data_IF_705430367923
#
_entry.id   IF_705430367923
#
_cell.length_a   1.000
_cell.length_b   1.000
_cell.length_c   1.000
_cell.angle_alpha   90.00
_cell.angle_beta   90.00
_cell.angle_gamma   90.00
#
_symmetry.space_group_name_H-M   'P 1'
#
loop_
_entity.id
_entity.type
_entity.pdbx_description
1 polymer ?
#
# COMPACT_ATOMS: atom_id res chain seq x y z
N UNK A 1 26.07 -12.60 -10.53
CA UNK A 1 25.24 -13.70 -10.56
C UNK A 1 24.03 -13.54 -8.97
N UNK A 2 24.55 -12.98 -7.76
CA UNK A 2 23.39 -12.49 -6.97
C UNK A 2 22.43 -11.52 -7.62
N UNK A 3 22.85 -10.57 -8.28
CA UNK A 3 21.38 -9.59 -8.88
C UNK A 3 20.76 -10.74 -9.68
N UNK A 4 21.25 -11.41 -10.38
CA UNK A 4 20.30 -11.66 -11.26
C UNK A 4 19.28 -12.81 -10.33
N UNK A 5 19.72 -13.59 -9.44
CA UNK A 5 18.92 -14.96 -8.21
C UNK A 5 17.99 -13.78 -7.84
N UNK A 6 18.92 -12.31 -7.40
CA UNK A 6 17.59 -11.52 -6.50
C UNK A 6 16.57 -11.45 -7.42
N UNK A 7 16.88 -10.90 -8.54
CA UNK A 7 15.85 -10.19 -9.42
C UNK A 7 15.03 -11.51 -9.79
N UNK A 8 15.31 -12.53 -9.75
CA UNK A 8 14.88 -13.91 -10.19
C UNK A 8 13.17 -14.16 -9.46
N UNK A 9 13.94 -13.74 -8.08
CA UNK A 9 12.87 -14.34 -6.82
C UNK A 9 12.15 -13.12 -6.81
N UNK A 10 12.37 -11.72 -6.78
CA UNK A 10 11.66 -10.38 -6.82
C UNK A 10 10.47 -11.05 -8.28
N UNK A 11 10.77 -11.30 -9.70
CA UNK A 11 10.29 -11.28 -10.63
C UNK A 11 9.23 -12.64 -10.16
N UNK A 12 9.44 -13.23 -9.72
CA UNK A 12 8.57 -14.72 -9.53
C UNK A 12 7.59 -14.33 -8.01
N UNK A 13 7.87 -13.66 -7.26
CA UNK A 13 7.09 -13.28 -6.07
C UNK A 13 6.13 -12.10 -6.82
N UNK A 14 6.10 -11.17 -7.72
CA UNK A 14 5.54 -10.34 -8.27
C UNK A 14 4.55 -11.04 -9.42
N UNK A 15 4.64 -12.49 -10.21
CA UNK A 15 4.01 -13.43 -10.55
C UNK A 15 2.83 -13.80 -9.95
N UNK A 16 3.75 -14.58 -8.52
CA UNK A 16 2.08 -14.98 -7.62
C UNK A 16 1.69 -13.66 -7.22
N UNK A 17 1.45 -12.52 -6.46
CA UNK A 17 1.10 -11.12 -6.46
C UNK A 17 0.47 -10.75 -7.61
N UNK A 18 0.30 -11.08 -8.99
CA UNK A 18 -0.67 -11.24 -10.16
C UNK A 18 -1.62 -12.01 -9.83
N UNK A 19 -1.17 -13.53 -9.42
CA UNK A 19 -2.39 -14.58 -9.07
C UNK A 19 -3.29 -14.34 -7.86
N UNK A 20 -2.42 -13.53 -7.36
CA UNK A 20 -3.32 -13.59 -5.59
C UNK A 20 -4.23 -12.07 -5.54
N UNK A 21 -3.92 -11.28 -6.89
CA UNK A 21 -4.69 -9.92 -6.85
C UNK A 21 -5.66 -10.54 -8.15
N UNK A 22 -5.52 -11.22 -8.80
CA UNK A 22 -6.49 -11.72 -9.94
C UNK A 22 -7.64 -12.78 -9.27
N UNK A 23 -7.33 -13.43 -8.06
CA UNK A 23 -8.11 -14.37 -7.03
C UNK A 23 -8.87 -13.28 -6.51
N UNK A 24 -8.02 -12.18 -5.89
CA UNK A 24 -9.28 -10.95 -4.81
C UNK A 24 -9.97 -10.35 -5.64
N UNK A 25 -9.54 -9.85 -6.54
CA UNK A 25 -10.34 -8.77 -7.61
C UNK A 25 -11.50 -9.68 -8.86
N UNK A 26 -11.09 -11.19 -9.14
CA UNK A 26 -11.98 -11.89 -10.03
C UNK A 26 -11.82 -11.32 -11.66
N UNK A 27 -10.19 -11.17 -11.76
CA UNK A 27 -10.19 -10.42 -12.64
C UNK A 27 -8.76 -10.48 -13.17
N UNK A 28 -7.83 -10.68 -14.30
CA UNK A 28 -6.48 -10.92 -14.44
C UNK A 28 -5.97 -9.30 -14.58
N UNK A 29 -7.30 -9.08 -15.53
CA UNK A 29 -6.76 -7.44 -16.18
C UNK A 29 -7.15 -6.63 -15.39
N UNK A 30 -7.47 -6.42 -14.04
CA UNK A 30 -8.26 -5.55 -12.98
C UNK A 30 -6.76 -5.75 -12.20
N UNK A 31 -6.10 -6.99 -12.05
CA UNK A 31 -5.23 -7.01 -11.08
C UNK A 31 -3.71 -6.55 -12.03
N UNK A 32 -3.70 -6.95 -12.87
CA UNK A 32 -2.55 -6.35 -13.85
C UNK A 32 -2.94 -4.54 -13.47
N UNK A 33 -3.70 -4.23 -13.75
CA UNK A 33 -3.86 -2.57 -13.99
C UNK A 33 -3.63 -2.13 -13.22
N UNK A 34 -3.95 -2.75 -11.47
CA UNK A 34 -3.59 -2.12 -10.31
C UNK A 34 -2.55 -2.44 -9.78
N UNK A 35 -1.52 -2.96 -10.12
CA UNK A 35 -0.27 -3.57 -9.75
C UNK A 35 0.54 -2.38 -10.66
N UNK A 36 0.10 -2.35 -11.61
CA UNK A 36 0.99 -1.05 -12.76
C UNK A 36 0.71 0.13 -11.47
N UNK A 37 -0.36 0.47 -11.21
CA UNK A 37 -0.58 1.66 -10.46
C UNK A 37 0.05 1.68 -9.16
N UNK A 38 0.04 0.58 -8.64
CA UNK A 38 1.02 0.56 -6.94
C UNK A 38 2.25 0.05 -7.41
N UNK A 39 2.84 -0.25 -8.30
CA UNK A 39 4.58 0.36 -8.69
C UNK A 39 4.35 1.45 -9.04
N UNK A 40 3.69 2.63 -9.55
CA UNK A 40 3.67 3.69 -9.87
C UNK A 40 3.76 4.33 -8.32
N UNK A 41 3.35 3.93 -7.15
CA UNK A 41 3.18 4.65 -5.99
C UNK A 41 3.98 4.27 -5.57
N UNK A 42 4.58 2.81 -5.18
CA UNK A 42 5.77 3.02 -4.90
C UNK A 42 7.13 3.87 -4.69
N UNK A 43 7.43 3.77 -6.62
CA UNK A 43 8.31 4.62 -7.26
C UNK A 43 7.98 5.98 -6.77
N UNK A 44 7.11 6.73 -6.74
CA UNK A 44 6.53 8.01 -6.24
C UNK A 44 6.62 8.24 -4.66
N UNK A 45 6.63 7.87 -3.83
CA UNK A 45 6.43 7.35 -2.52
C UNK A 45 7.58 6.90 -1.49
N UNK A 46 8.08 7.22 -0.02
CA UNK A 46 9.19 6.41 0.59
C UNK A 46 8.31 5.17 0.80
N UNK A 47 7.54 4.65 0.00
CA UNK A 47 7.12 2.97 0.61
C UNK A 47 7.13 2.44 -0.08
N UNK A 48 8.20 1.00 -0.01
CA UNK A 48 8.66 -0.01 -1.16
C UNK A 48 7.38 -0.95 -1.45
N UNK A 49 7.40 -1.10 -2.72
CA UNK A 49 6.24 -1.94 -3.40
C UNK A 49 6.01 -3.32 -2.38
N UNK A 50 6.58 -3.90 -1.86
CA UNK A 50 6.81 -5.30 -1.00
C UNK A 50 5.34 -4.98 0.20
N UNK A 51 5.83 -3.51 0.69
CA UNK A 51 4.68 -2.69 2.29
C UNK A 51 3.83 -2.54 1.61
N UNK A 52 3.16 -2.08 0.51
CA UNK A 52 2.00 -1.21 -0.30
C UNK A 52 1.26 -2.76 -0.58
N UNK A 53 1.86 -3.73 -1.00
CA UNK A 53 1.40 -5.02 -1.55
C UNK A 53 0.71 -5.63 -0.15
N UNK A 54 1.19 -5.90 0.79
CA UNK A 54 1.15 -6.39 1.64
C UNK A 54 -0.65 -5.71 2.55
N UNK A 55 -0.62 -4.34 2.44
CA UNK A 55 -0.84 -3.43 2.88
C UNK A 55 -3.00 -3.56 1.94
N UNK A 56 -2.25 -3.67 0.40
CA UNK A 56 -3.72 -4.25 -0.40
C UNK A 56 -3.91 -5.22 -0.41
N UNK A 57 -3.65 -6.26 -0.13
CA UNK A 57 -3.74 -7.93 0.36
C UNK A 57 -4.77 -7.52 1.25
N UNK A 58 -4.71 -6.85 2.28
CA UNK A 58 -5.32 -6.88 3.66
C UNK A 58 -6.37 -6.17 3.56
N UNK A 59 -6.28 -4.92 2.78
CA UNK A 59 -7.69 -4.52 2.53
C UNK A 59 -8.34 -4.56 1.22
N UNK A 60 -8.26 -5.22 0.56
CA UNK A 60 -8.90 -6.39 -0.52
C UNK A 60 -9.48 -7.44 0.56
N UNK A 61 -9.01 -7.92 1.33
CA UNK A 61 -9.79 -9.31 2.11
C UNK A 61 -10.70 -9.12 2.62
N UNK A 62 -10.59 -7.36 3.12
CA UNK A 62 -11.95 -7.07 4.12
C UNK A 62 -13.03 -5.76 3.34
N UNK A 63 -12.70 -6.23 1.88
CA UNK A 63 -14.08 -5.69 1.05
C UNK A 63 -13.54 -4.43 0.00
N UNK A 64 -12.32 -3.90 0.26
CA UNK A 64 -12.05 -2.98 -0.68
C UNK A 64 -11.92 -4.10 -1.95
N UNK A 65 -12.52 -3.17 -2.76
CA UNK A 65 -12.43 -3.21 -4.46
C UNK A 65 -10.73 -2.36 -5.00
N UNK A 66 -10.25 -3.11 -6.16
CA UNK A 66 -9.17 -2.23 -6.93
C UNK A 66 -9.36 -0.86 -7.11
N UNK A 67 -10.67 -0.53 -6.99
CA UNK A 67 -10.61 1.19 -7.74
C UNK A 67 -10.80 1.74 -5.72
N UNK A 68 -11.10 1.70 -4.67
CA UNK A 68 -10.51 2.33 -3.62
C UNK A 68 -9.97 1.76 -3.13
N UNK A 69 -8.76 0.84 -3.05
CA UNK A 69 -8.01 0.34 -2.10
C UNK A 69 -6.23 1.96 -2.81
N UNK A 70 -6.00 2.13 -3.52
CA UNK A 70 -4.92 2.97 -4.01
C UNK A 70 -5.77 4.61 -3.45
N UNK A 71 -6.49 4.98 -3.34
CA UNK A 71 -7.04 6.04 -2.36
C UNK A 71 -6.88 5.79 -1.12
N UNK A 72 -6.72 4.48 -0.52
CA UNK A 72 -7.17 4.25 0.72
C UNK A 72 -5.44 4.17 1.42
N UNK A 73 -4.56 3.87 0.65
CA UNK A 73 -3.42 3.76 0.81
C UNK A 73 -2.67 4.86 0.63
N UNK A 74 -3.31 5.52 -0.15
CA UNK A 74 -2.77 7.22 -0.36
C UNK A 74 -3.03 7.92 1.23
N UNK A 75 -4.16 7.56 1.54
CA UNK A 75 -4.27 8.63 3.02
C UNK A 75 -3.63 7.51 4.21
N UNK A 76 -3.83 6.86 4.24
CA UNK A 76 -3.18 5.92 5.23
C UNK A 76 -1.41 6.61 5.48
N UNK A 77 -0.97 6.05 4.21
CA UNK A 77 0.42 6.97 3.45
C UNK A 77 0.62 8.17 4.28
N UNK A 78 -0.07 9.13 4.14
CA UNK A 78 -0.28 10.36 4.22
C UNK A 78 -0.38 10.93 5.77
N UNK A 79 -0.96 9.80 6.11
CA UNK A 79 -1.27 10.06 7.61
C UNK A 79 -0.19 9.29 8.62
N UNK A 80 0.86 8.11 8.12
CA UNK A 80 1.91 7.21 8.70
C UNK A 80 2.74 8.55 7.91
N UNK A 81 3.16 9.11 7.27
CA UNK A 81 4.19 10.19 6.98
C UNK A 81 4.13 11.71 7.64
N UNK A 82 3.08 12.28 8.05
CA UNK A 82 2.74 13.05 9.19
C UNK A 82 3.26 12.56 10.51
N UNK A 83 2.71 11.48 10.98
CA UNK A 83 2.65 11.08 12.44
C UNK A 83 4.26 10.20 12.87
N UNK A 84 5.07 10.11 11.70
CA UNK A 84 6.15 9.48 11.65
C UNK A 84 6.08 8.09 11.91
N UNK A 85 5.16 7.25 11.48
CA UNK A 85 4.61 5.81 11.48
C UNK A 85 5.93 5.06 10.75
N UNK A 86 6.02 3.94 11.50
CA UNK A 86 6.71 2.82 10.87
C UNK A 86 5.60 1.88 9.59
N UNK A 87 6.28 1.37 8.62
CA UNK A 87 5.11 0.51 7.77
C UNK A 87 4.79 -0.57 8.86
N UNK A 88 4.98 -1.27 9.82
CA UNK A 88 3.94 -1.99 10.11
C UNK A 88 3.13 -1.00 11.45
N UNK A 89 3.48 0.45 11.54
CA UNK A 89 2.18 1.11 12.22
C UNK A 89 0.71 0.92 10.66
N UNK A 90 1.77 1.50 9.58
CA UNK A 90 0.37 1.58 8.66
C UNK A 90 0.01 0.35 8.59
N UNK A 91 0.53 -0.71 8.32
CA UNK A 91 -0.29 -2.30 8.30
C UNK A 91 -1.49 -2.44 9.31
N UNK A 92 -0.59 -1.62 10.56
CA UNK A 92 -1.92 -2.28 11.56
C UNK A 92 -2.90 -1.02 11.41
N UNK A 93 -2.93 0.02 10.78
CA UNK A 93 -3.79 0.58 10.61
C UNK A 93 -4.47 0.62 9.54
N UNK A 94 -4.16 -0.08 8.50
CA UNK A 94 -4.95 -1.03 7.28
C UNK A 94 -5.90 -1.96 7.61
N UNK A 95 -5.24 -3.31 8.66
CA UNK A 95 -5.91 -4.29 9.24
C UNK A 95 -6.99 -3.83 10.20
N UNK A 96 -6.68 -2.44 10.87
CA UNK A 96 -8.06 -1.84 11.67
C UNK A 96 -9.31 -0.70 10.84
N UNK A 97 -8.73 -0.54 9.96
CA UNK A 97 -9.42 0.29 8.48
C UNK A 97 -10.45 -0.98 8.11
N UNK A 98 -9.63 -1.98 7.56
CA UNK A 98 -10.44 -3.03 6.59
C UNK A 98 -11.39 -3.97 8.08
N UNK A 99 -11.16 -3.88 8.68
CA UNK A 99 -11.62 -4.92 9.95
C UNK A 99 -13.37 -4.40 9.91
N UNK A 100 -12.96 -3.14 10.52
CA UNK A 100 -13.80 -2.07 10.70
C UNK A 100 -15.09 -1.61 9.23
N UNK A 101 -14.17 -1.54 8.26
CA UNK A 101 -15.79 -1.97 7.24
C UNK A 101 -15.58 -3.11 6.79
N UNK A 102 -15.62 -3.99 7.25
CA UNK A 102 -16.06 -5.50 7.10
C UNK A 102 -16.67 -6.16 8.17
N UNK A 103 -17.08 -5.16 9.13
CA UNK A 103 -17.72 -5.47 10.59
C UNK A 103 -19.71 -4.37 10.38
N UNK A 104 -20.21 -5.24 10.68
CA UNK A 104 -21.65 -4.47 11.30
C UNK A 104 -21.48 -3.87 12.01
N UNK A 105 -20.95 -3.50 13.45
CA UNK A 105 -20.47 -2.39 13.84
C UNK A 105 -19.22 -2.08 14.32
N UNK A 106 -18.73 -0.93 14.64
CA UNK A 106 -17.62 -0.20 15.01
C UNK A 106 -17.39 -1.15 17.04
N UNK A 107 -15.99 -0.71 16.73
CA UNK A 107 -15.88 -1.89 18.34
C UNK A 107 -14.44 -0.84 18.57
N UNK A 108 -14.85 -0.59 20.38
CA UNK A 108 -13.32 -0.30 21.07
C UNK A 108 -12.11 -0.76 20.51
N UNK A 109 -11.60 -2.24 20.33
CA UNK A 109 -10.91 -2.79 19.76
C UNK A 109 -10.38 -2.09 18.61
N UNK A 110 -10.70 -1.65 17.38
CA UNK A 110 -10.22 -1.04 16.57
C UNK A 110 -9.55 0.04 16.73
N UNK A 111 -10.96 1.14 17.13
CA UNK A 111 -10.51 2.56 17.22
C UNK A 111 -9.19 2.58 18.29
N UNK A 112 -8.68 1.53 19.31
CA UNK A 112 -7.80 1.58 19.75
C UNK A 112 -6.40 1.22 19.39
N UNK A 113 -6.20 0.74 18.13
CA UNK A 113 -5.10 0.34 17.38
C UNK A 113 -5.03 1.44 16.91
N UNK A 114 -6.15 2.67 16.35
CA UNK A 114 -5.73 3.76 15.75
C UNK A 114 -4.74 4.44 16.81
N UNK A 115 -5.84 4.40 17.60
CA UNK A 115 -5.67 5.66 19.03
C UNK A 115 -4.14 5.66 19.30
N UNK A 116 -3.16 4.19 19.68
CA UNK A 116 -2.16 3.79 20.07
C UNK A 116 -1.28 4.33 19.05
N UNK A 117 -1.54 4.61 17.94
CA UNK A 117 -0.65 5.30 16.64
C UNK A 117 -0.82 6.60 16.30
N UNK A 118 -0.86 7.34 17.62
CA UNK A 118 -1.49 8.48 17.23
C UNK A 118 -2.64 9.32 16.18
N UNK A 119 -3.57 8.10 15.89
CA UNK A 119 -5.07 8.69 15.04
C UNK A 119 -6.09 8.91 15.94
N UNK A 120 -6.35 9.98 16.37
CA UNK A 120 -7.54 10.22 17.24
C UNK A 120 -8.88 9.79 16.66
N UNK A 121 -9.20 8.52 16.48
CA UNK A 121 -10.40 7.91 16.04
C UNK A 121 -11.32 8.33 16.76
N UNK A 122 -11.47 8.10 17.82
CA UNK A 122 -12.69 8.55 19.16
C UNK A 122 -13.42 10.20 18.62
N UNK A 123 -12.13 11.06 18.52
CA UNK A 123 -12.67 12.46 18.39
C UNK A 123 -12.85 12.91 16.43
N UNK A 124 -12.43 11.96 16.21
CA UNK A 124 -13.21 12.26 14.27
C UNK A 124 -14.37 11.83 14.54
N UNK A 125 -14.84 10.96 14.83
CA UNK A 125 -16.08 9.74 15.00
C UNK A 125 -16.68 11.33 15.98
N UNK A 126 -16.33 11.55 16.81
CA UNK A 126 -17.48 12.62 17.60
C UNK A 126 -17.55 14.34 16.97
N UNK A 127 -16.77 14.47 15.79
CA UNK A 127 -16.86 15.57 15.16
C UNK A 127 -17.65 15.23 14.29
N UNK A 128 -17.85 13.98 13.57
CA UNK A 128 -18.80 13.67 12.37
C UNK A 128 -20.06 13.45 12.99
N UNK A 129 -20.55 13.04 14.10
CA UNK A 129 -21.43 12.72 14.82
C UNK A 129 -21.68 13.77 15.30
N UNK A 130 -21.53 14.95 15.70
CA UNK A 130 -21.72 15.88 16.48
C UNK A 130 -21.73 15.89 17.98
N UNK A 131 -21.27 15.23 18.30
CA UNK A 131 -21.47 14.58 19.73
C UNK A 131 -20.32 14.79 20.74
N UNK A 132 -20.46 14.88 21.74
CA UNK A 132 -19.44 15.15 23.03
C UNK A 132 -18.90 13.29 23.04
N UNK A 133 -17.29 13.38 22.97
CA UNK A 133 -16.75 11.65 23.26
C UNK A 133 -17.09 10.96 24.38
N UNK A 134 -17.60 10.90 25.13
CA UNK A 134 -18.54 10.28 26.46
C UNK A 134 -19.91 10.12 25.50
N UNK A 135 -20.77 10.52 24.88
CA UNK A 135 -21.96 10.11 24.10
C UNK A 135 -21.00 9.18 23.02
N UNK A 136 -19.87 9.78 22.51
CA UNK A 136 -19.56 8.83 20.60
C UNK A 136 -18.99 7.62 21.52
N UNK A 137 -18.57 7.30 22.96
CA UNK A 137 -18.35 6.10 23.27
C UNK A 137 -19.48 5.13 23.93
N UNK A 138 -20.55 6.05 24.19
CA UNK A 138 -21.89 5.03 24.59
C UNK A 138 -22.43 4.88 23.24
N UNK A 139 -22.20 5.33 22.20
CA UNK A 139 -23.16 4.72 20.85
C UNK A 139 -22.20 3.68 20.08
N UNK A 140 -20.79 3.75 20.63
CA UNK A 140 -19.88 2.80 20.17
C UNK A 140 -20.19 1.19 21.26
N UNK A 141 -20.47 1.74 21.80
CA UNK A 141 -20.25 0.27 23.39
C UNK A 141 -22.33 -0.28 22.92
N UNK A 142 -23.41 0.91 22.36
CA UNK A 142 -24.25 -0.07 22.03
C UNK A 142 -24.65 -0.22 20.93
N UNK A 143 -23.52 -0.47 20.26
CA UNK A 143 -23.18 -0.88 18.74
C UNK A 143 -24.05 -0.08 17.80
N UNK A 144 -24.33 1.51 18.07
CA UNK A 144 -25.12 2.51 17.36
C UNK A 144 -24.05 2.76 16.03
N UNK A 145 -22.75 3.00 16.29
CA UNK A 145 -22.23 2.69 14.90
C UNK A 145 -21.66 1.61 13.92
N UNK A 146 -22.25 1.96 12.79
CA UNK A 146 -21.65 1.34 11.53
C UNK A 146 -20.21 1.03 11.37
N UNK A 147 -19.65 -0.04 11.22
CA UNK A 147 -18.04 -0.25 10.90
C UNK A 147 -18.10 0.50 9.56
N UNK A 148 -18.57 0.28 8.43
CA UNK A 148 -18.67 0.89 7.11
C UNK A 148 -18.52 2.17 7.63
N UNK A 149 -19.31 2.93 8.37
CA UNK A 149 -19.45 4.36 8.55
C UNK A 149 -18.30 4.97 9.39
N UNK A 150 -17.93 4.43 10.30
CA UNK A 150 -16.37 4.79 10.73
C UNK A 150 -15.31 4.29 10.17
N UNK A 151 -15.31 3.63 9.40
CA UNK A 151 -14.11 3.15 8.64
C UNK A 151 -14.17 4.65 7.18
N UNK A 152 -15.07 4.87 6.92
CA UNK A 152 -15.22 6.31 5.83
C UNK A 152 -14.93 7.36 6.49
N UNK A 153 -15.70 7.39 7.85
CA UNK A 153 -15.38 8.86 8.67
C UNK A 153 -13.73 9.34 8.70
N UNK A 154 -13.12 8.27 9.43
CA UNK A 154 -11.88 8.02 9.49
C UNK A 154 -11.03 8.33 8.53
N UNK A 155 -10.92 7.75 7.44
CA UNK A 155 -10.15 8.07 6.31
C UNK A 155 -10.50 9.17 5.53
N UNK A 156 -11.80 10.20 5.45
CA UNK A 156 -11.75 11.42 4.91
C UNK A 156 -11.33 12.71 6.14
N UNK A 157 -11.68 11.91 7.39
CA UNK A 157 -10.99 12.78 8.35
C UNK A 157 -9.68 12.99 8.01
N UNK A 158 -9.03 12.22 7.81
CA UNK A 158 -6.87 11.83 7.63
C UNK A 158 -6.93 11.99 6.93
N UNK A 159 -7.15 12.16 5.76
CA UNK A 159 -7.26 12.83 4.22
C UNK A 159 -7.49 14.44 4.02
N UNK A 160 -8.28 14.57 5.50
CA UNK A 160 -8.72 16.48 5.18
C UNK A 160 -7.59 17.50 6.10
N UNK A 161 -6.68 16.17 7.09
CA UNK A 161 -5.84 16.38 8.04
C UNK A 161 -4.41 16.62 7.31
N UNK A 162 -4.20 15.22 6.62
CA UNK A 162 -2.62 14.70 5.94
C UNK A 162 -2.24 14.56 4.54
N UNK A 163 -3.30 15.45 3.90
CA UNK A 163 -2.94 15.30 2.41
C UNK A 163 -2.13 15.81 2.19
N UNK A 164 -1.24 15.33 1.00
CA UNK A 164 -0.07 15.35 0.76
C UNK A 164 1.35 15.37 1.33
N UNK A 165 1.11 14.77 2.74
CA UNK A 165 2.03 14.69 3.47
C UNK A 165 3.40 13.67 3.00
N UNK A 166 2.77 12.05 1.98
CA UNK A 166 3.92 11.76 2.03
C UNK A 166 4.70 12.38 0.63
N UNK A 167 3.89 12.98 0.04
CA UNK A 167 4.73 13.91 -1.33
C UNK A 167 6.00 15.60 -0.26
N UNK A 168 5.56 15.56 0.53
CA UNK A 168 6.40 16.37 0.97
C UNK A 168 7.59 15.35 2.42
N UNK A 169 7.06 14.17 2.62
CA UNK A 169 8.33 13.18 3.10
C UNK A 169 9.43 12.87 1.99
N UNK A 170 8.81 12.51 1.16
CA UNK A 170 9.15 12.11 -0.24
C UNK A 170 10.58 13.05 -1.14
N UNK A 171 10.62 14.47 -0.13
CA UNK A 171 11.99 15.61 -0.54
C UNK A 171 12.87 15.12 0.62
N UNK A 172 12.89 15.13 1.36
CA UNK A 172 13.92 14.80 2.59
C UNK A 172 14.43 13.84 2.23
N UNK A 173 15.98 13.36 3.05
CA UNK A 173 16.97 12.83 2.57
C UNK A 173 16.48 11.10 2.88
N UNK A 174 15.28 10.81 3.70
CA UNK A 174 14.75 9.32 4.63
C UNK A 174 13.99 9.31 2.93
N UNK A 175 13.29 10.29 2.63
CA UNK A 175 12.49 9.64 1.59
C UNK A 175 13.10 9.62 0.16
N UNK A 176 14.18 10.51 -0.14
CA UNK A 176 14.78 9.92 -1.17
C UNK A 176 15.53 9.05 -1.00
N UNK A 177 16.36 8.25 -0.12
CA UNK A 177 16.82 7.09 -0.03
C UNK A 177 15.93 5.65 -0.13
N UNK A 178 14.64 6.32 0.32
CA UNK A 178 13.64 5.31 0.36
C UNK A 178 13.24 4.53 -1.38
N UNK A 179 12.99 6.10 -2.24
CA UNK A 179 12.83 6.50 -3.67
C UNK A 179 13.85 5.35 -4.36
N UNK A 180 15.43 5.65 -3.97
CA UNK A 180 16.26 4.62 -4.89
C UNK A 180 15.94 3.24 -4.64
N UNK A 181 15.93 3.23 -3.12
CA UNK A 181 15.67 1.48 -2.55
C UNK A 181 14.37 0.80 -3.61
N UNK A 182 13.44 1.66 -3.69
CA UNK A 182 12.81 1.25 -5.11
C UNK A 182 12.46 1.09 -5.97
N UNK A 183 13.64 1.95 -6.87
CA UNK A 183 13.73 2.00 -8.38
C UNK A 183 15.30 1.06 -8.35
N UNK A 184 15.73 0.40 -6.60
CA UNK A 184 16.75 -0.58 -7.25
C UNK A 184 15.96 -1.98 -7.55
N UNK A 185 15.13 -2.42 -6.73
CA UNK A 185 13.88 -3.60 -6.37
C UNK A 185 13.19 -3.56 -7.99
N UNK A 186 12.90 -2.30 -8.60
CA UNK A 186 12.54 -2.26 -10.13
C UNK A 186 13.21 -3.05 -10.89
N UNK A 187 14.20 -2.14 -10.89
CA UNK A 187 16.07 -2.79 -11.44
C UNK A 187 16.31 -3.98 -11.75
N UNK A 188 16.22 -4.79 -9.96
CA UNK A 188 16.14 -5.77 -9.82
C UNK A 188 15.39 -6.87 -10.81
N UNK A 189 13.50 -6.10 -10.46
CA UNK A 189 12.55 -7.29 -11.02
C UNK A 189 13.14 -7.27 -12.41
N UNK A 190 13.31 -5.95 -13.16
CA UNK A 190 13.21 -6.19 -14.70
C UNK A 190 14.03 -7.42 -15.17
N UNK A 191 15.48 -7.04 -14.37
CA UNK A 191 16.51 -8.16 -14.70
C UNK A 191 16.02 -9.21 -14.48
N UNK A 192 15.44 -9.68 -13.21
CA UNK A 192 14.93 -11.21 -13.11
C UNK A 192 14.11 -11.82 -14.15
N UNK A 193 13.06 -10.85 -14.46
CA UNK A 193 12.43 -11.13 -15.28
C UNK A 193 12.72 -11.44 -16.89
N UNK A 194 13.81 -10.82 -17.32
CA UNK A 194 15.07 -11.29 -18.23
C UNK A 194 15.35 -12.55 -17.90
N UNK A 195 15.98 -13.16 -16.58
CA UNK A 195 16.37 -13.90 -16.14
C UNK A 195 15.45 -15.25 -16.54
N UNK A 196 14.47 -15.40 -15.94
CA UNK A 196 12.99 -16.12 -15.76
C UNK A 196 12.19 -16.57 -17.28
N UNK A 197 12.16 -15.50 -18.36
CA UNK A 197 12.34 -15.53 -19.72
C UNK A 197 12.84 -16.72 -20.63
N UNK A 198 14.41 -16.89 -20.41
CA UNK A 198 15.41 -16.96 -20.10
C UNK A 198 15.60 -18.61 -20.26
N UNK A 199 15.28 -18.95 -18.90
CA UNK A 199 15.07 -20.33 -18.32
C UNK A 199 13.94 -21.13 -19.17
N UNK A 200 13.08 -20.24 -19.43
CA UNK A 200 11.83 -20.82 -20.15
C UNK A 200 12.27 -21.15 -21.56
N UNK A 201 13.01 -19.85 -22.40
CA UNK A 201 12.98 -19.24 -23.77
C UNK A 201 14.25 -19.85 -24.04
N UNK A 202 15.01 -19.99 -23.57
CA UNK A 202 16.82 -19.68 -23.91
C UNK A 202 17.70 -18.78 -23.69
N UNK A 203 19.09 -18.63 -24.00
CA UNK A 203 19.97 -17.41 -23.67
C UNK A 203 19.85 -16.50 -24.15
N UNK A 204 19.40 -16.61 -26.07
CA UNK A 204 19.09 -15.39 -26.60
C UNK A 204 18.18 -14.65 -25.95
N UNK A 205 17.08 -15.27 -25.78
CA UNK A 205 15.78 -14.03 -24.97
C UNK A 205 16.51 -12.94 -23.77
N UNK A 206 17.67 -13.94 -23.08
CA UNK A 206 18.22 -13.20 -21.71
C UNK A 206 18.87 -11.86 -22.48
N UNK A 207 19.94 -12.16 -23.69
CA UNK A 207 20.33 -11.26 -24.19
C UNK A 207 19.83 -9.87 -24.96
N UNK A 208 18.61 -10.49 -25.73
CA UNK A 208 17.70 -9.50 -26.48
C UNK A 208 17.10 -8.59 -25.26
N UNK A 209 16.95 -9.30 -24.04
CA UNK A 209 15.93 -8.56 -22.79
C UNK A 209 16.75 -7.23 -22.30
N UNK A 210 17.68 -8.24 -21.74
CA UNK A 210 19.15 -7.14 -20.47
C UNK A 210 19.70 -5.96 -21.84
N UNK A 211 20.33 -5.98 -23.25
CA UNK A 211 20.19 -5.15 -24.46
C UNK A 211 18.97 -4.00 -24.87
N UNK A 212 17.79 -5.05 -24.33
CA UNK A 212 16.78 -3.71 -25.31
C UNK A 212 16.72 -2.51 -24.06
N UNK A 213 15.14 -1.47 -24.32
CA UNK A 213 15.66 -0.32 -23.88
C UNK A 213 14.51 -0.34 -22.88
N UNK A 214 13.99 -1.57 -21.98
CA UNK A 214 13.39 -1.43 -20.95
C UNK A 214 14.99 -1.64 -20.11
N UNK A 215 15.55 -2.62 -19.94
CA UNK A 215 16.56 -2.88 -18.67
C UNK A 215 17.57 -1.63 -19.03
N UNK A 216 17.91 -0.87 -20.02
CA UNK A 216 18.41 0.42 -20.09
C UNK A 216 18.25 1.66 -19.02
N UNK A 217 16.51 1.71 -19.90
CA UNK A 217 15.96 2.74 -18.72
C UNK A 217 15.99 2.40 -17.24
N UNK A 218 15.53 1.42 -16.86
CA UNK A 218 15.69 0.95 -15.22
C UNK A 218 17.20 1.05 -15.20
N UNK A 219 18.21 0.84 -15.60
CA UNK A 219 19.33 1.62 -14.89
C UNK A 219 20.15 3.07 -15.03
N UNK A 220 19.06 3.31 -16.34
CA UNK A 220 19.37 4.90 -16.38
C UNK A 220 18.60 5.25 -14.66
N UNK A 221 17.50 5.01 -14.68
CA UNK A 221 16.56 5.64 -13.34
C UNK A 221 17.42 5.35 -12.02
N UNK A 222 18.22 3.58 -12.12
CA UNK A 222 18.63 3.84 -11.00
C UNK A 222 20.31 4.79 -10.68
N UNK A 223 20.57 5.21 -11.84
CA UNK A 223 22.10 5.86 -11.74
C UNK A 223 22.12 6.75 -11.72
N UNK A 224 20.99 7.96 -11.71
CA UNK A 224 20.71 9.26 -11.95
C UNK A 224 20.14 9.47 -10.40
#
# INVERSE_FOLDING_TARGET
>A
SESLTSGSSIAAGRETDKISFATLFGSKETADSYLTNLVGMANSTPFLYDDLTSMSKTLATYGYDADSILPVLQTIGDAGAALGQSTNDMTAVATAIGRMKSSNKTTLEYLNILNDRGIGAVGMLSDAYGVDQGTMYSMISKGEVAGQDAARIILDALSDSFAGSMEAQSKTFSGITSTIEGLQQELDNAMGEGYNQTRMQGLEAQKEWLAGDSGQEMQEAYTA
#
